data_IF_419439618665
#
_entry.id   IF_419439618665
#
_cell.length_a   1.000
_cell.length_b   1.000
_cell.length_c   1.000
_cell.angle_alpha   90.00
_cell.angle_beta   90.00
_cell.angle_gamma   90.00
#
_symmetry.space_group_name_H-M   'P 1'
#
loop_
_entity.id
_entity.type
_entity.pdbx_description
1 polymer ?
#
# COMPACT_ATOMS: atom_id res chain seq x y z
N UNK A 1 -13.93 4.91 0.11
CA UNK A 1 -13.81 3.53 -0.50
C UNK A 1 -12.87 2.25 0.58
N UNK A 2 -11.82 2.89 0.80
CA UNK A 2 -10.53 2.08 1.51
C UNK A 2 -11.04 1.38 2.31
N UNK A 3 -11.49 2.16 3.64
CA UNK A 3 -11.83 1.92 4.70
C UNK A 3 -13.11 0.79 4.46
N UNK A 4 -14.47 1.23 3.78
CA UNK A 4 -15.44 -0.02 3.26
C UNK A 4 -15.11 -0.79 2.77
N UNK A 5 -13.32 -1.43 1.84
CA UNK A 5 -13.12 -2.50 1.07
C UNK A 5 -12.22 -3.07 2.07
N UNK A 6 -11.53 -2.67 3.36
CA UNK A 6 -11.11 -3.68 4.29
C UNK A 6 -12.16 -3.91 4.93
N UNK A 7 -13.37 -2.90 5.25
CA UNK A 7 -14.17 -3.49 6.39
C UNK A 7 -15.17 -4.70 5.55
N UNK A 8 -15.48 -4.96 4.21
CA UNK A 8 -15.79 -6.05 3.64
C UNK A 8 -14.87 -7.18 3.36
N UNK A 9 -13.62 -7.13 3.93
CA UNK A 9 -12.56 -8.07 3.67
C UNK A 9 -11.97 -8.01 1.98
N UNK A 10 -12.04 -7.28 1.25
CA UNK A 10 -11.35 -6.61 0.17
C UNK A 10 -10.13 -6.08 0.08
N UNK A 11 -9.72 -6.00 1.07
CA UNK A 11 -8.50 -5.04 1.01
C UNK A 11 -7.28 -5.43 0.37
N UNK A 12 -6.42 -4.98 -0.54
CA UNK A 12 -5.04 -5.04 -0.59
C UNK A 12 -4.50 -5.36 0.52
N UNK A 13 -3.02 -6.13 0.03
CA UNK A 13 -2.01 -6.52 0.78
C UNK A 13 -1.34 -5.49 1.43
N UNK A 14 -1.09 -4.15 0.65
CA UNK A 14 -0.37 -3.04 1.02
C UNK A 14 -0.82 -2.15 -0.29
N UNK A 15 -0.41 -0.79 -0.13
CA UNK A 15 -0.38 0.28 -0.98
C UNK A 15 1.15 0.74 -1.05
N UNK A 16 1.55 0.71 -1.91
CA UNK A 16 2.84 1.28 -2.50
C UNK A 16 3.02 2.40 -3.93
N UNK A 17 3.66 3.52 -3.20
CA UNK A 17 3.00 4.42 -4.68
C UNK A 17 4.44 5.04 -4.91
N UNK A 18 4.76 5.39 -6.55
CA UNK A 18 5.74 6.02 -6.82
C UNK A 18 6.23 7.23 -6.73
N UNK A 19 5.50 8.33 -6.55
CA UNK A 19 4.94 8.86 -6.01
C UNK A 19 4.58 9.74 -4.19
N UNK A 20 4.57 10.62 -4.06
CA UNK A 20 3.94 10.89 -3.19
C UNK A 20 2.94 10.44 -3.03
N UNK A 21 2.30 10.33 -2.12
CA UNK A 21 0.75 9.96 -1.66
C UNK A 21 -0.41 11.22 -1.45
N UNK A 22 -1.19 11.07 -2.23
CA UNK A 22 -2.26 12.02 -1.73
C UNK A 22 -2.99 11.63 -0.52
N UNK A 23 -3.88 12.75 -0.15
CA UNK A 23 -4.31 13.40 1.16
C UNK A 23 -5.40 12.33 1.18
N UNK A 24 -6.02 11.86 0.36
CA UNK A 24 -7.36 10.94 0.37
C UNK A 24 -7.09 9.53 0.73
N UNK A 25 -5.77 9.60 -0.24
CA UNK A 25 -5.19 7.80 -0.01
C UNK A 25 -5.02 7.55 1.15
N UNK A 26 -4.35 8.64 1.56
CA UNK A 26 -3.72 8.43 3.67
C UNK A 26 -4.68 8.32 4.65
N UNK A 27 -5.48 9.41 4.34
CA UNK A 27 -6.54 9.13 5.18
C UNK A 27 -7.10 7.75 5.18
N UNK A 28 -7.62 7.34 3.85
CA UNK A 28 -7.92 6.50 3.57
C UNK A 28 -7.60 4.73 4.32
N UNK A 29 -5.82 4.61 4.10
CA UNK A 29 -5.06 3.87 4.74
C UNK A 29 -5.24 4.25 6.40
N UNK A 30 -4.66 5.22 6.90
CA UNK A 30 -5.00 5.64 8.52
C UNK A 30 -6.26 4.70 9.28
N UNK A 31 -7.71 5.32 8.58
CA UNK A 31 -8.66 4.69 8.55
C UNK A 31 -9.13 3.55 8.80
N UNK A 32 -8.33 2.45 7.73
CA UNK A 32 -8.53 1.38 7.80
C UNK A 32 -7.49 0.54 8.90
N UNK A 33 -6.25 0.99 9.18
CA UNK A 33 -5.70 0.57 9.92
C UNK A 33 -6.26 1.35 11.65
N UNK A 34 -6.98 2.23 12.06
CA UNK A 34 -7.88 2.46 12.99
C UNK A 34 -8.63 1.76 13.56
N UNK A 35 -9.50 1.87 12.44
CA UNK A 35 -10.87 0.90 12.79
C UNK A 35 -11.23 -0.22 12.24
N UNK A 36 -10.40 -0.44 11.55
CA UNK A 36 -10.18 -2.48 11.50
C UNK A 36 -8.68 -3.17 11.81
N UNK A 37 -9.59 -4.94 11.40
CA UNK A 37 -8.01 -5.68 12.33
C UNK A 37 -7.54 -5.64 10.86
N UNK A 38 -7.36 -4.98 9.55
CA UNK A 38 -6.35 -4.82 8.95
C UNK A 38 -5.02 -3.93 8.65
N UNK A 39 -4.12 -4.60 8.82
CA UNK A 39 -3.00 -3.57 8.40
C UNK A 39 -2.68 -3.35 6.93
N UNK A 40 -2.88 -2.30 6.80
CA UNK A 40 -2.10 -2.02 5.04
C UNK A 40 -1.08 -0.81 4.97
N UNK A 41 0.28 -2.00 5.35
CA UNK A 41 1.66 -1.09 5.03
C UNK A 41 1.61 -0.29 3.86
N UNK A 42 1.94 0.38 3.90
CA UNK A 42 1.61 1.94 3.12
C UNK A 42 3.11 2.77 2.64
N UNK A 43 3.57 2.46 1.26
CA UNK A 43 5.00 3.00 1.61
C UNK A 43 4.78 3.89 -0.04
N UNK A 44 5.39 5.58 0.30
CA UNK A 44 5.31 6.37 -1.08
C UNK A 44 6.75 6.68 -1.39
N UNK A 45 6.82 7.61 -2.36
CA UNK A 45 8.17 8.32 -2.93
C UNK A 45 9.33 6.80 -3.44
N UNK A 46 8.42 5.82 -3.56
CA UNK A 46 9.89 4.91 -4.55
C UNK A 46 10.21 4.87 -5.46
N UNK A 47 9.95 5.91 -6.65
CA UNK A 47 10.50 6.55 -7.59
C UNK A 47 10.21 5.73 -8.70
N UNK A 48 9.79 6.45 -10.24
CA UNK A 48 9.34 6.36 -11.69
C UNK A 48 10.01 4.85 -11.69
N UNK A 49 11.40 4.42 -11.60
CA UNK A 49 11.59 3.05 -12.00
C UNK A 49 11.04 1.91 -11.17
N UNK A 50 10.19 1.99 -10.23
CA UNK A 50 10.12 0.88 -9.08
C UNK A 50 8.53 1.01 -10.23
N UNK A 51 7.53 2.09 -10.32
CA UNK A 51 6.48 1.58 -11.35
C UNK A 51 6.93 0.77 -12.47
N UNK A 52 7.79 1.58 -13.30
CA UNK A 52 8.13 0.79 -14.66
C UNK A 52 8.67 -0.35 -14.66
N UNK A 53 9.77 -1.30 -12.94
CA UNK A 53 10.21 -2.20 -12.77
C UNK A 53 8.82 -3.18 -12.83
N UNK A 54 8.05 -3.15 -11.89
CA UNK A 54 6.71 -4.29 -11.29
C UNK A 54 5.82 -4.26 -12.49
N UNK A 55 5.69 -5.46 -12.37
CA UNK A 55 4.83 -5.71 -13.38
C UNK A 55 3.45 -6.92 -12.63
N UNK A 56 2.65 -7.08 -13.21
CA UNK A 56 1.36 -8.03 -13.14
C UNK A 56 2.23 -9.89 -13.11
N UNK A 57 2.17 -10.34 -11.44
CA UNK A 57 2.41 -11.09 -11.23
C UNK A 57 3.73 -11.85 -10.81
N UNK A 58 4.33 -10.51 -10.54
CA UNK A 58 5.94 -10.33 -9.47
C UNK A 58 5.73 -10.30 -8.07
N UNK A 59 6.01 -11.26 -6.90
CA UNK A 59 5.46 -10.97 -5.63
C UNK A 59 6.69 -9.89 -5.24
N UNK A 60 6.11 -9.08 -4.18
CA UNK A 60 6.55 -8.26 -3.75
C UNK A 60 6.61 -8.90 -1.73
N UNK A 61 7.34 -8.18 -1.05
CA UNK A 61 7.45 -8.35 0.24
C UNK A 61 7.89 -6.79 0.80
N UNK A 62 7.24 -6.49 2.06
CA UNK A 62 7.73 -5.36 2.77
C UNK A 62 8.23 -5.68 3.80
N UNK A 63 9.11 -5.59 4.47
CA UNK A 63 10.38 -5.16 5.40
C UNK A 63 9.71 -4.24 6.24
N UNK A 64 10.45 -4.20 7.45
CA UNK A 64 10.44 -2.95 8.62
C UNK A 64 11.13 -1.70 7.96
N UNK A 65 11.17 -0.57 8.35
CA UNK A 65 11.68 0.62 7.56
C UNK A 65 11.10 1.56 6.58
N UNK A 66 9.95 0.39 5.49
CA UNK A 66 9.67 0.59 4.26
C UNK A 66 10.18 0.52 3.60
N UNK A 67 11.18 -0.69 3.48
CA UNK A 67 12.00 -1.56 2.53
C UNK A 67 11.07 -2.43 1.56
N UNK A 68 10.90 -2.30 -0.08
CA UNK A 68 9.70 -2.62 -0.40
C UNK A 68 11.28 -3.92 -1.57
N UNK A 69 10.74 -5.11 -1.25
CA UNK A 69 11.54 -5.89 -2.06
C UNK A 69 10.75 -6.90 -3.30
N UNK A 70 10.85 -6.71 -4.70
CA UNK A 70 10.60 -7.60 -5.31
C UNK A 70 11.36 -8.43 -5.90
N UNK A 71 10.77 -9.87 -6.37
CA UNK A 71 10.99 -10.81 -7.03
C UNK A 71 10.28 -11.43 -8.36
#
# INVERSE_FOLDING_TARGET
VLYCACDMGASPACLLFSNTIDSLAAAGAILSDIWTDINLPTVDNLGEDFLTYVKDGMNVEIMDGGIVRVY
#
